data_IF_938823619870
#
_entry.id   IF_938823619870
#
_cell.length_a   1.000
_cell.length_b   1.000
_cell.length_c   1.000
_cell.angle_alpha   90.00
_cell.angle_beta   90.00
_cell.angle_gamma   90.00
#
_symmetry.space_group_name_H-M   'P 1'
#
loop_
_entity.id
_entity.type
_entity.pdbx_description
1 polymer ?
#
# COMPACT_ATOMS: atom_id res chain seq x y z
N UNK A 1 0.77 20.28 12.07
CA UNK A 1 0.37 19.23 11.63
C UNK A 1 1.15 17.73 11.85
N UNK A 2 0.40 17.02 12.66
CA UNK A 2 0.96 16.02 13.37
C UNK A 2 0.92 14.51 12.38
N UNK A 3 1.19 14.24 11.53
CA UNK A 3 1.49 13.04 10.98
C UNK A 3 2.39 12.41 10.90
N UNK A 4 2.04 10.87 10.39
CA UNK A 4 2.48 10.08 10.61
C UNK A 4 2.86 8.90 9.68
N UNK A 5 4.65 8.53 9.06
CA UNK A 5 4.50 8.21 7.95
C UNK A 5 3.96 6.69 8.10
N UNK A 6 3.77 6.32 7.11
CA UNK A 6 3.38 4.56 7.34
C UNK A 6 3.38 3.67 5.89
N UNK A 7 4.71 2.76 6.40
CA UNK A 7 4.90 2.11 5.30
C UNK A 7 4.24 0.65 5.35
N UNK A 8 3.33 -0.06 4.54
CA UNK A 8 2.93 -1.05 4.13
C UNK A 8 3.98 -1.83 3.16
N UNK A 9 4.32 -3.19 3.97
CA UNK A 9 4.74 -4.43 3.64
C UNK A 9 3.99 -5.68 3.30
N UNK A 10 4.48 -6.39 2.38
CA UNK A 10 4.29 -7.39 1.95
C UNK A 10 5.16 -8.64 2.72
N UNK A 11 5.09 -9.31 3.41
CA UNK A 11 5.73 -10.66 3.70
C UNK A 11 5.18 -12.07 3.40
N UNK A 12 5.34 -13.02 2.46
CA UNK A 12 4.62 -14.43 1.78
C UNK A 12 4.62 -15.05 3.35
N UNK A 13 3.62 -15.86 3.48
CA UNK A 13 3.06 -16.26 4.82
C UNK A 13 3.66 -17.26 5.00
N UNK A 14 4.82 -18.06 4.29
CA UNK A 14 5.60 -18.71 5.14
C UNK A 14 7.17 -18.17 5.16
N UNK A 15 7.35 -17.02 4.76
CA UNK A 15 8.57 -16.40 4.78
C UNK A 15 8.37 -15.60 6.79
N UNK A 16 9.31 -15.65 7.21
CA UNK A 16 9.62 -15.34 8.28
C UNK A 16 10.57 -13.87 8.49
N UNK A 17 11.77 -14.26 7.77
CA UNK A 17 12.84 -12.92 7.52
C UNK A 17 12.22 -11.90 7.19
N UNK A 18 11.67 -10.70 7.78
CA UNK A 18 11.55 -9.51 7.81
C UNK A 18 12.31 -9.00 6.57
N UNK A 19 13.24 -9.23 6.16
CA UNK A 19 14.54 -8.59 5.23
C UNK A 19 14.03 -8.40 4.28
N UNK A 20 13.30 -9.46 3.89
CA UNK A 20 12.39 -10.14 2.46
C UNK A 20 11.46 -9.81 2.23
N UNK A 21 10.54 -8.65 3.19
CA UNK A 21 9.50 -8.17 2.71
C UNK A 21 9.26 -7.12 1.48
N UNK A 22 8.75 -7.39 1.02
CA UNK A 22 7.93 -6.45 -0.27
C UNK A 22 7.52 -4.89 -0.23
N UNK A 23 8.38 -4.11 -0.11
CA UNK A 23 7.41 -2.61 -0.11
C UNK A 23 6.07 -2.78 -1.08
N UNK A 24 5.29 -2.43 -0.55
CA UNK A 24 3.96 -1.98 -1.61
C UNK A 24 3.15 -0.82 -1.55
N UNK A 25 3.74 0.11 -0.58
CA UNK A 25 3.20 1.74 -0.68
C UNK A 25 3.42 2.38 0.69
N UNK A 26 3.89 3.44 0.52
CA UNK A 26 3.97 4.26 2.27
C UNK A 26 2.57 5.68 1.89
N UNK A 27 2.23 6.58 3.02
CA UNK A 27 1.81 7.54 2.94
C UNK A 27 1.89 8.06 4.32
N UNK A 28 1.83 9.54 4.48
CA UNK A 28 1.39 10.52 5.84
C UNK A 28 -0.11 10.19 6.08
N UNK A 29 0.09 9.44 7.05
CA UNK A 29 -1.62 9.52 7.68
C UNK A 29 -1.54 10.43 8.71
N UNK A 30 -2.35 11.68 8.29
CA UNK A 30 -3.08 12.66 9.45
C UNK A 30 -4.05 12.34 10.23
N UNK A 31 -4.14 11.53 11.21
CA UNK A 31 -5.01 11.29 11.84
C UNK A 31 -6.45 11.91 12.09
N UNK A 32 -6.35 13.36 12.49
CA UNK A 32 -7.10 14.49 12.43
C UNK A 32 -8.15 14.39 11.38
N UNK A 33 -7.47 14.22 9.87
CA UNK A 33 -7.86 14.54 8.51
C UNK A 33 -7.89 13.29 7.46
N UNK A 34 -8.60 12.36 7.89
CA UNK A 34 -8.56 11.19 7.00
C UNK A 34 -8.54 11.45 5.37
N UNK A 35 -9.43 12.65 5.69
CA UNK A 35 -10.03 13.21 4.18
C UNK A 35 -8.66 14.26 3.47
N UNK A 36 -7.88 14.40 3.93
CA UNK A 36 -6.55 15.50 3.24
C UNK A 36 -5.52 14.31 3.25
N UNK A 37 -5.23 13.24 4.05
CA UNK A 37 -4.56 11.58 3.53
C UNK A 37 -4.87 11.24 2.67
N UNK A 38 -5.82 10.68 2.41
CA UNK A 38 -6.87 10.27 1.38
C UNK A 38 -6.11 11.32 -0.45
N UNK A 39 -6.51 12.39 -0.08
CA UNK A 39 -6.13 13.58 -0.99
C UNK A 39 -4.65 13.62 -1.17
N UNK A 40 -3.92 13.48 -0.22
CA UNK A 40 -2.30 13.65 -0.58
C UNK A 40 -1.91 11.84 -1.09
N UNK A 41 -2.42 10.76 -0.32
CA UNK A 41 -2.28 9.57 -1.25
C UNK A 41 -2.75 9.19 -2.48
N UNK A 42 -3.60 10.02 -3.12
CA UNK A 42 -4.04 9.28 -4.28
C UNK A 42 -3.54 10.88 -5.37
N UNK A 43 -3.20 11.80 -4.48
CA UNK A 43 -2.61 12.67 -5.37
C UNK A 43 -4.10 13.90 -6.46
N UNK A 44 -5.20 13.53 -5.93
CA UNK A 44 -6.20 14.50 -5.96
C UNK A 44 -6.04 15.73 -5.82
N UNK A 45 -6.15 15.86 -6.87
CA UNK A 45 -6.18 17.89 -7.02
C UNK A 45 -7.92 18.14 -6.96
N UNK A 46 -8.11 18.93 -6.25
CA UNK A 46 -9.89 19.80 -6.27
C UNK A 46 -10.65 19.04 -4.94
N UNK A 47 -11.73 20.34 -5.10
CA UNK A 47 -11.71 21.01 -3.48
C UNK A 47 -12.98 19.78 -3.04
N UNK A 48 -13.55 19.11 -3.23
CA UNK A 48 -14.23 17.37 -2.76
C UNK A 48 -14.85 16.22 -3.92
N UNK A 49 -13.70 15.45 -3.44
CA UNK A 49 -13.70 14.00 -3.59
C UNK A 49 -14.64 13.12 -2.89
N UNK A 50 -15.51 13.01 -3.19
CA UNK A 50 -15.80 11.72 -2.15
C UNK A 50 -15.60 11.17 -1.26
N UNK A 51 -15.39 10.59 -0.09
CA UNK A 51 -14.17 10.12 1.34
C UNK A 51 -14.58 8.50 0.39
N UNK A 52 -15.75 7.70 0.35
CA UNK A 52 -16.14 6.56 -0.12
C UNK A 52 -15.29 6.25 -1.33
N UNK A 53 -15.65 7.27 -2.06
CA UNK A 53 -15.08 6.79 -3.57
C UNK A 53 -13.57 6.71 -3.46
N UNK A 54 -13.12 7.82 -2.70
CA UNK A 54 -11.26 7.34 -2.63
C UNK A 54 -11.23 6.71 -1.31
N UNK A 55 -11.65 6.07 -0.73
CA UNK A 55 -11.37 5.07 0.21
C UNK A 55 -11.36 3.57 -0.47
N UNK A 56 -12.59 3.48 -1.70
CA UNK A 56 -12.64 1.77 -2.60
C UNK A 56 -11.27 2.00 -3.44
N UNK A 57 -11.28 3.56 -3.98
CA UNK A 57 -9.84 3.53 -5.08
C UNK A 57 -8.41 2.94 -3.99
N UNK A 58 -8.28 4.02 -2.97
CA UNK A 58 -7.48 3.07 -2.04
C UNK A 58 -7.72 1.62 -2.14
N UNK A 59 -8.44 1.07 -1.50
CA UNK A 59 -8.24 -0.68 -1.70
C UNK A 59 -8.42 -1.24 -2.65
N UNK A 60 -8.63 -0.78 -3.97
CA UNK A 60 -8.14 -1.06 -5.28
C UNK A 60 -6.88 -0.88 -5.22
N UNK A 61 -6.22 0.35 -4.86
CA UNK A 61 -4.54 0.43 -5.01
C UNK A 61 -4.06 -0.44 -4.65
N UNK A 62 -4.21 -0.91 -3.38
CA UNK A 62 -3.89 -2.02 -2.07
C UNK A 62 -3.92 -3.35 -3.13
N UNK A 63 -5.14 -3.51 -3.00
CA UNK A 63 -5.25 -5.36 -3.53
C UNK A 63 -4.57 -5.69 -5.66
N UNK A 64 -3.74 -4.33 -5.76
CA UNK A 64 -3.57 -4.39 -7.23
C UNK A 64 -1.60 -4.28 -6.98
N UNK A 65 -1.20 -3.85 -5.60
CA UNK A 65 -0.06 -3.45 -5.70
C UNK A 65 0.19 -4.97 -4.93
N UNK A 66 -1.11 -5.66 -3.49
CA UNK A 66 -0.65 -7.12 -3.15
C UNK A 66 -0.22 -8.18 -4.27
N UNK A 67 -1.18 -7.97 -4.99
CA UNK A 67 -1.14 -9.05 -6.61
C UNK A 67 0.15 -8.92 -7.01
N UNK A 68 1.04 -8.29 -7.19
CA UNK A 68 1.95 -7.72 -8.34
C UNK A 68 2.76 -8.18 -7.24
N UNK A 69 2.67 -7.77 -5.90
CA UNK A 69 4.09 -8.54 -4.85
C UNK A 69 3.91 -10.49 -4.50
N UNK A 70 2.95 -10.26 -4.78
CA UNK A 70 2.54 -12.00 -4.46
C UNK A 70 3.36 -12.78 -5.84
N UNK A 71 2.86 -12.52 -7.19
CA UNK A 71 3.39 -12.78 -8.49
C UNK A 71 5.08 -12.79 -8.19
N UNK A 72 5.28 -11.55 -7.73
CA UNK A 72 6.97 -11.32 -7.74
C UNK A 72 7.57 -12.71 -6.88
N UNK A 73 7.17 -12.57 -5.87
CA UNK A 73 7.35 -13.89 -4.63
C UNK A 73 7.79 -14.83 -4.87
N UNK A 74 6.37 -15.25 -5.93
CA UNK A 74 6.38 -16.69 -6.83
C UNK A 74 6.87 -16.33 -8.00
N UNK A 75 7.43 -15.65 -8.50
CA UNK A 75 8.79 -16.45 -9.33
C UNK A 75 10.07 -16.03 -8.99
N UNK A 76 10.65 -15.49 -7.73
CA UNK A 76 11.76 -15.38 -7.06
C UNK A 76 11.81 -16.98 -6.68
N UNK A 77 10.90 -17.56 -6.24
CA UNK A 77 10.60 -19.56 -5.99
C UNK A 77 10.90 -19.74 -7.09
N UNK A 78 10.01 -20.10 -7.42
CA UNK A 78 10.29 -20.63 -8.93
C UNK A 78 12.08 -20.83 -9.72
N UNK A 79 12.86 -19.39 -9.72
CA UNK A 79 13.88 -19.77 -10.13
C UNK A 79 15.20 -19.86 -8.71
N UNK A 80 15.03 -19.69 -7.82
CA UNK A 80 15.64 -20.33 -7.17
C UNK A 80 15.60 -22.01 -6.62
N UNK A 81 14.48 -23.09 -7.53
CA UNK A 81 14.35 -24.62 -7.30
C UNK A 81 14.85 -24.63 -9.07
N UNK A 82 15.17 -23.61 -10.49
CA UNK A 82 15.29 -24.43 -11.55
C UNK A 82 16.95 -24.35 -11.11
#
# INVERSE_FOLDING_TARGET
>A
LHGRDITFYYLPKAETDRTKAIELTFFTLWSDDWNGTLVNKLHHQGDKYDTAVMEKELADNFASMLHSARANARWKKVKKNA
#
